data_IF_147633041531
#
_entry.id   IF_147633041531
#
_cell.length_a   1.000
_cell.length_b   1.000
_cell.length_c   1.000
_cell.angle_alpha   90.00
_cell.angle_beta   90.00
_cell.angle_gamma   90.00
#
_symmetry.space_group_name_H-M   'P 1'
#
loop_
_entity.id
_entity.type
_entity.pdbx_description
1 polymer ?
#
# COMPACT_ATOMS: atom_id res chain seq x y z
N UNK A 1 17.78 -16.28 5.67
CA UNK A 1 17.60 -14.66 5.91
C UNK A 1 17.18 -15.22 7.73
N UNK A 2 17.32 -17.07 7.93
CA UNK A 2 17.05 -17.08 9.50
C UNK A 2 18.39 -17.27 9.89
N UNK A 3 18.68 -17.11 11.59
CA UNK A 3 17.39 -17.13 12.39
C UNK A 3 16.94 -16.18 12.81
N UNK A 4 17.53 -14.63 12.32
CA UNK A 4 17.04 -13.17 12.48
C UNK A 4 15.76 -13.14 12.20
N UNK A 5 15.46 -13.46 11.00
CA UNK A 5 14.43 -13.35 10.52
C UNK A 5 13.48 -15.06 10.23
N UNK A 6 12.91 -14.84 11.08
CA UNK A 6 11.69 -16.81 11.62
C UNK A 6 10.60 -16.49 9.87
N UNK A 7 10.65 -17.55 9.08
CA UNK A 7 9.52 -17.79 8.20
C UNK A 7 8.20 -17.50 8.69
N UNK A 8 7.89 -17.72 9.86
CA UNK A 8 6.62 -16.99 10.71
C UNK A 8 6.27 -15.63 10.17
N UNK A 9 7.57 -14.81 11.20
CA UNK A 9 7.86 -12.93 11.19
C UNK A 9 7.60 -13.01 9.33
N UNK A 10 8.07 -14.05 8.57
CA UNK A 10 8.04 -12.89 7.08
C UNK A 10 6.94 -12.25 6.61
N UNK A 11 7.13 -10.90 5.86
CA UNK A 11 5.57 -10.60 5.32
C UNK A 11 6.00 -9.98 4.01
N UNK A 12 5.22 -10.11 3.24
CA UNK A 12 4.62 -9.31 2.07
C UNK A 12 4.21 -8.09 1.93
N UNK A 13 4.20 -6.71 1.65
CA UNK A 13 3.13 -5.85 1.79
C UNK A 13 3.62 -5.23 0.53
N UNK A 14 2.76 -3.80 0.27
CA UNK A 14 2.78 -3.01 -0.71
C UNK A 14 4.01 -2.28 -0.72
N UNK A 15 4.50 -1.73 -1.53
CA UNK A 15 5.74 -0.71 -1.79
C UNK A 15 5.36 0.54 -2.04
N UNK A 16 3.62 1.07 -1.61
CA UNK A 16 3.22 1.97 -1.19
C UNK A 16 2.86 2.17 0.45
N UNK A 17 3.44 2.65 1.27
CA UNK A 17 2.79 3.09 2.72
C UNK A 17 3.20 4.54 3.11
N UNK A 18 2.21 4.53 4.04
CA UNK A 18 2.80 5.67 5.12
C UNK A 18 3.22 5.20 6.48
N UNK A 19 4.32 5.79 7.00
CA UNK A 19 5.39 5.80 8.05
C UNK A 19 4.81 7.11 9.08
N UNK A 20 4.63 6.86 10.32
CA UNK A 20 4.54 8.25 11.55
C UNK A 20 6.47 8.25 11.48
N UNK A 21 6.53 9.15 12.21
CA UNK A 21 8.13 9.82 12.41
C UNK A 21 8.94 8.54 13.25
N UNK A 22 8.40 7.98 14.06
CA UNK A 22 8.68 7.08 15.43
C UNK A 22 9.10 5.91 14.14
N UNK A 23 8.35 5.10 13.77
CA UNK A 23 8.90 3.84 12.54
C UNK A 23 9.80 4.93 11.81
N UNK A 24 9.40 5.59 11.20
CA UNK A 24 10.68 6.18 10.11
C UNK A 24 12.63 6.45 10.71
N UNK A 25 12.35 6.66 11.94
CA UNK A 25 13.52 6.72 12.63
C UNK A 25 14.08 5.50 12.70
N UNK A 26 13.28 4.28 13.10
CA UNK A 26 13.61 3.06 13.24
C UNK A 26 13.84 2.27 11.50
N UNK A 27 13.70 2.40 11.16
CA UNK A 27 13.65 2.37 9.47
C UNK A 27 15.15 2.70 8.81
N UNK A 28 15.61 4.30 8.70
CA UNK A 28 16.57 4.55 8.72
C UNK A 28 18.08 3.91 9.56
N UNK A 29 17.54 3.73 10.88
CA UNK A 29 18.38 3.28 11.95
C UNK A 29 19.07 2.13 11.74
N UNK A 30 18.16 1.25 10.91
CA UNK A 30 18.45 -0.42 11.13
C UNK A 30 19.69 -0.53 10.09
N UNK A 31 20.45 -1.18 11.31
CA UNK A 31 21.66 -2.19 10.63
C UNK A 31 21.90 -3.66 10.81
N UNK A 32 20.43 -4.06 10.81
CA UNK A 32 20.08 -5.47 11.58
C UNK A 32 19.74 -6.17 10.54
N UNK A 33 18.69 -5.50 9.94
CA UNK A 33 17.63 -6.42 9.35
C UNK A 33 17.94 -5.79 7.81
N UNK A 34 18.09 -4.92 7.06
CA UNK A 34 18.63 -4.28 5.96
C UNK A 34 19.73 -5.17 4.90
N UNK A 35 20.83 -5.53 6.05
CA UNK A 35 22.28 -6.55 5.65
C UNK A 35 21.75 -7.54 4.99
N UNK A 36 20.56 -8.00 6.07
CA UNK A 36 20.27 -9.59 5.47
C UNK A 36 19.50 -9.40 4.01
N UNK A 37 18.02 -8.55 4.20
CA UNK A 37 18.05 -8.33 2.87
C UNK A 37 18.61 -8.19 1.91
N UNK A 38 19.65 -7.13 2.04
CA UNK A 38 20.75 -6.73 0.77
C UNK A 38 21.34 -7.79 0.19
N UNK A 39 21.82 -9.21 1.78
CA UNK A 39 22.46 -10.27 0.82
C UNK A 39 21.81 -11.10 0.48
N UNK A 40 20.54 -12.13 1.21
CA UNK A 40 19.89 -13.18 0.83
C UNK A 40 18.70 -12.86 0.02
N UNK A 41 18.37 -11.40 -0.50
CA UNK A 41 16.59 -11.15 -1.18
C UNK A 41 17.45 -11.26 -2.17
N UNK A 42 16.86 -12.28 -3.10
CA UNK A 42 17.28 -12.71 -4.88
C UNK A 42 16.11 -12.76 -5.15
N UNK A 43 15.66 -12.20 -6.63
CA UNK A 43 13.93 -12.87 -6.81
C UNK A 43 14.23 -14.33 -6.89
N UNK A 44 13.20 -14.64 -6.38
CA UNK A 44 11.82 -13.85 -6.57
C UNK A 44 11.39 -12.77 -5.26
N UNK A 45 12.45 -12.60 -4.67
CA UNK A 45 12.60 -11.73 -3.40
C UNK A 45 12.35 -10.25 -3.88
N UNK A 46 11.29 -9.86 -3.42
CA UNK A 46 11.20 -7.76 -3.80
C UNK A 46 11.86 -7.29 -2.52
N UNK A 47 13.11 -6.48 -2.28
CA UNK A 47 13.26 -5.86 -0.88
C UNK A 47 12.57 -4.72 -0.45
N UNK A 48 11.77 -4.49 -1.45
CA UNK A 48 10.96 -3.07 -1.33
C UNK A 48 9.28 -3.52 -0.76
N UNK A 49 8.86 -4.78 -1.31
CA UNK A 49 7.71 -5.07 -0.84
C UNK A 49 7.92 -5.98 0.16
N UNK A 50 9.02 -6.43 1.22
CA UNK A 50 9.73 -7.40 2.14
C UNK A 50 10.55 -7.37 3.19
N UNK A 51 11.36 -6.08 2.78
CA UNK A 51 11.98 -5.44 4.14
C UNK A 51 11.30 -5.06 5.13
N UNK A 52 10.42 -3.56 4.95
CA UNK A 52 9.63 -2.88 5.97
C UNK A 52 8.69 -3.83 6.78
N UNK A 53 7.87 -4.32 5.89
CA UNK A 53 6.96 -5.34 6.36
C UNK A 53 7.34 -6.10 6.97
N UNK A 54 8.39 -6.86 6.99
CA UNK A 54 9.20 -7.94 7.73
C UNK A 54 9.54 -7.55 9.31
N UNK A 55 10.37 -6.48 8.74
CA UNK A 55 11.22 -5.63 10.33
C UNK A 55 10.43 -4.98 10.77
N UNK A 56 9.45 -4.04 10.77
CA UNK A 56 8.63 -3.70 11.54
C UNK A 56 7.40 -4.47 12.02
N UNK A 57 7.18 -5.77 11.30
CA UNK A 57 6.36 -6.94 11.85
C UNK A 57 6.99 -6.99 13.45
N UNK A 58 8.14 -7.75 13.28
CA UNK A 58 8.91 -8.15 14.25
C UNK A 58 9.25 -6.79 15.65
N UNK A 59 9.83 -5.80 15.14
CA UNK A 59 10.26 -4.90 15.84
C UNK A 59 8.84 -3.83 16.96
N UNK A 60 7.56 -3.62 16.31
CA UNK A 60 6.82 -2.94 16.22
C UNK A 60 5.34 -3.40 15.70
N UNK A 61 4.88 -4.48 15.85
CA UNK A 61 3.98 -4.97 15.27
C UNK A 61 2.50 -4.81 15.67
N UNK A 62 2.10 -3.95 16.89
CA UNK A 62 1.10 -3.67 17.58
C UNK A 62 0.56 -2.10 17.21
N UNK A 63 2.28 -1.20 16.50
CA UNK A 63 1.46 0.24 15.66
C UNK A 63 1.30 -0.46 14.22
N UNK A 64 0.96 -1.27 13.52
CA UNK A 64 1.24 -1.30 12.33
C UNK A 64 -0.66 -1.67 11.95
N UNK A 65 -1.18 -1.09 10.96
CA UNK A 65 -2.51 -1.30 10.66
C UNK A 65 -3.00 -2.26 9.79
N UNK A 66 -1.63 -2.82 9.06
CA UNK A 66 -1.63 -4.05 8.43
C UNK A 66 -2.24 -3.69 7.07
N UNK A 67 -2.45 -2.51 6.49
CA UNK A 67 -2.93 -2.22 5.69
C UNK A 67 -2.12 -0.86 4.71
N UNK A 68 -2.00 0.05 3.75
CA UNK A 68 -2.08 0.49 2.84
C UNK A 68 -3.09 1.98 3.07
N UNK A 69 -2.91 2.73 2.75
CA UNK A 69 -4.10 3.80 1.89
C UNK A 69 -3.98 4.21 0.83
N UNK A 70 -3.08 3.17 -0.27
CA UNK A 70 -3.04 3.29 -1.60
C UNK A 70 -4.44 2.16 -2.14
N UNK A 71 -5.31 2.46 -2.51
CA UNK A 71 -6.25 1.23 -3.35
C UNK A 71 -5.58 1.00 -4.67
N UNK A 72 -5.46 -0.40 -5.09
CA UNK A 72 -5.18 -0.72 -5.87
C UNK A 72 -6.21 -2.29 -6.15
N UNK A 73 -6.36 -2.45 -7.81
CA UNK A 73 -6.93 -3.37 -8.18
C UNK A 73 -5.82 -4.46 -8.94
N UNK A 74 -6.42 -5.41 -8.15
CA UNK A 74 -5.46 -6.96 -8.76
C UNK A 74 -6.49 -7.96 -9.06
N UNK A 75 -7.59 -7.80 -9.49
CA UNK A 75 -8.69 -8.17 -10.17
C UNK A 75 -8.19 -9.03 -11.64
N UNK A 76 -7.50 -8.05 -12.63
CA UNK A 76 -6.63 -8.34 -14.03
C UNK A 76 -6.00 -9.24 -13.80
N UNK A 77 -5.13 -9.59 -12.48
CA UNK A 77 -4.26 -10.42 -12.42
C UNK A 77 -2.80 -10.31 -12.86
N UNK A 78 -1.77 -11.22 -12.73
CA UNK A 78 -0.41 -10.71 -13.21
C UNK A 78 0.89 -10.05 -12.06
N UNK A 79 1.81 -9.81 -12.25
CA UNK A 79 2.42 -9.32 -11.29
C UNK A 79 2.52 -7.72 -10.80
N UNK A 80 1.44 -7.22 -11.39
CA UNK A 80 1.48 -5.83 -11.66
C UNK A 80 -0.13 -5.27 -11.21
N UNK A 81 -0.52 -4.34 -10.51
CA UNK A 81 -2.12 -4.05 -10.48
C UNK A 81 -2.40 -3.86 -11.75
N UNK A 82 -3.62 -3.18 -12.21
CA UNK A 82 -4.29 -3.08 -13.45
C UNK A 82 -4.29 -1.59 -13.63
N UNK A 83 -4.15 -1.55 -14.85
CA UNK A 83 -3.63 0.21 -15.23
C UNK A 83 -4.99 0.46 -16.01
N UNK A 84 -5.73 1.70 -15.32
CA UNK A 84 -6.79 2.23 -15.72
C UNK A 84 -6.88 3.35 -16.85
N UNK A 85 -7.96 2.83 -17.40
CA UNK A 85 -7.88 4.09 -18.79
C UNK A 85 -9.10 5.34 -18.97
N UNK A 86 -9.38 6.07 -19.79
CA UNK A 86 -10.37 6.80 -19.92
C UNK A 86 -11.39 6.27 -19.68
N UNK A 87 -12.06 4.68 -20.09
CA UNK A 87 -13.13 3.95 -19.89
C UNK A 87 -13.55 3.97 -18.62
N UNK A 88 -12.16 3.60 -17.47
CA UNK A 88 -12.03 2.90 -16.57
C UNK A 88 -13.10 4.61 -15.29
N UNK A 89 -12.78 5.36 -15.77
CA UNK A 89 -12.87 6.72 -14.85
C UNK A 89 -14.40 7.06 -14.86
N UNK A 90 -15.31 6.11 -14.02
CA UNK A 90 -16.42 6.30 -14.13
C UNK A 90 -16.88 6.85 -12.45
N UNK A 91 -18.08 6.59 -12.27
CA UNK A 91 -18.92 7.19 -10.88
C UNK A 91 -18.36 5.94 -10.08
N UNK A 92 -18.93 5.05 -10.63
CA UNK A 92 -19.18 3.88 -10.18
C UNK A 92 -17.67 3.49 -9.40
N UNK A 93 -16.41 3.24 -10.66
CA UNK A 93 -15.21 3.40 -10.19
C UNK A 93 -14.91 4.00 -8.24
N UNK A 94 -15.42 5.07 -8.29
CA UNK A 94 -15.27 5.98 -7.21
C UNK A 94 -15.82 5.34 -6.05
N UNK A 95 -17.15 4.70 -6.27
CA UNK A 95 -18.00 4.29 -5.53
C UNK A 95 -17.36 2.60 -4.93
N UNK A 96 -16.27 2.06 -6.04
CA UNK A 96 -15.40 1.15 -5.23
C UNK A 96 -14.48 1.37 -4.47
N UNK A 97 -13.78 2.51 -4.71
CA UNK A 97 -12.53 3.30 -4.12
C UNK A 97 -12.73 3.79 -2.70
N UNK A 98 -14.28 4.40 -2.64
CA UNK A 98 -14.80 4.77 -1.33
C UNK A 98 -15.90 4.03 -0.65
N UNK A 99 -16.29 2.46 -1.41
CA UNK A 99 -17.63 2.12 -0.64
C UNK A 99 -17.19 0.52 -0.23
N UNK A 100 -16.24 0.07 -0.27
CA UNK A 100 -16.33 -0.88 -0.09
C UNK A 100 -15.54 -1.51 1.73
N UNK A 101 -15.12 -0.22 2.11
CA UNK A 101 -14.08 -0.96 3.70
C UNK A 101 -14.68 0.47 4.72
N UNK A 102 -15.16 -0.28 5.92
CA UNK A 102 -14.66 0.12 7.11
C UNK A 102 -13.09 -0.65 7.71
N UNK A 103 -12.26 0.73 7.92
CA UNK A 103 -11.04 0.11 8.72
C UNK A 103 -11.17 1.26 9.89
N UNK A 104 -10.02 0.38 10.52
CA UNK A 104 -9.46 0.80 11.71
C UNK A 104 -8.69 2.06 11.32
N UNK A 105 -8.13 3.15 12.49
CA UNK A 105 -7.61 4.13 12.71
C UNK A 105 -7.73 4.36 13.83
N UNK A 106 -6.24 3.92 14.80
CA UNK A 106 -6.45 4.75 16.35
C UNK A 106 -7.21 3.83 17.32
N UNK A 107 -7.71 2.63 16.61
CA UNK A 107 -8.95 1.64 16.95
C UNK A 107 -10.43 2.05 17.16
N UNK A 108 -10.60 3.24 15.84
CA UNK A 108 -11.68 3.74 15.92
C UNK A 108 -11.70 3.89 14.32
N UNK A 109 -13.11 3.32 13.66
CA UNK A 109 -13.48 3.05 12.82
C UNK A 109 -13.75 3.62 11.72
N UNK A 110 -13.57 4.03 10.47
CA UNK A 110 -13.52 5.01 9.89
C UNK A 110 -13.97 4.58 8.23
N UNK A 111 -14.82 5.16 7.28
CA UNK A 111 -14.95 5.16 5.72
C UNK A 111 -14.47 4.89 4.89
N UNK A 112 -12.99 6.26 5.35
CA UNK A 112 -12.24 6.66 4.29
C UNK A 112 -10.92 5.68 4.71
N UNK A 113 -10.99 5.03 3.79
CA UNK A 113 -9.94 4.14 4.06
C UNK A 113 -8.70 4.07 3.48
N UNK A 114 -8.54 4.68 2.74
CA UNK A 114 -7.74 5.40 1.31
C UNK A 114 -7.57 6.54 0.17
N UNK A 115 -6.63 7.25 0.32
CA UNK A 115 -6.23 8.57 -0.03
C UNK A 115 -5.59 8.78 -1.30
N UNK A 116 -4.99 7.53 -2.09
CA UNK A 116 -4.54 7.21 -2.93
C UNK A 116 -4.65 6.27 -4.43
N UNK A 117 -5.08 6.10 -5.53
CA UNK A 117 -5.11 5.09 -6.04
C UNK A 117 -4.27 4.83 -7.13
N UNK A 118 -4.20 3.55 -7.61
CA UNK A 118 -3.25 3.59 -9.16
C UNK A 118 -3.39 1.94 -9.66
N UNK A 119 -3.29 1.93 -11.09
CA UNK A 119 -2.35 2.80 -11.55
C UNK A 119 -3.39 3.56 -12.90
N UNK A 120 -2.88 4.63 -13.12
CA UNK A 120 -3.78 5.65 -14.16
C UNK A 120 -2.95 5.69 -15.31
N UNK A 121 -3.33 5.52 -16.71
CA UNK A 121 -3.01 5.57 -17.76
C UNK A 121 -2.69 7.44 -17.55
N UNK A 122 -2.46 8.11 -18.94
CA UNK A 122 -2.33 9.43 -19.64
C UNK A 122 -3.77 9.11 -19.91
N UNK A 123 -4.64 8.96 -20.51
CA UNK A 123 -5.64 8.75 -21.11
C UNK A 123 -6.89 9.20 -19.42
N UNK A 124 -6.31 8.65 -18.60
CA UNK A 124 -7.60 9.35 -17.40
C UNK A 124 -7.19 10.77 -17.09
N UNK A 125 -6.31 11.67 -17.51
CA UNK A 125 -6.05 12.95 -16.70
C UNK A 125 -7.88 13.94 -17.33
N UNK A 126 -8.14 14.03 -18.43
CA UNK A 126 -9.29 14.58 -18.35
C UNK A 126 -10.68 14.36 -17.77
N UNK A 127 -10.67 12.86 -18.10
CA UNK A 127 -11.81 12.19 -17.05
C UNK A 127 -12.13 12.37 -15.50
N UNK A 128 -10.63 12.41 -14.95
CA UNK A 128 -10.28 12.71 -13.45
C UNK A 128 -10.69 14.24 -12.89
N UNK A 129 -10.05 15.35 -13.94
CA UNK A 129 -10.31 16.39 -13.75
C UNK A 129 -12.11 17.06 -13.54
N UNK A 130 -12.77 16.19 -15.06
CA UNK A 130 -14.41 16.39 -15.19
C UNK A 130 -14.96 16.22 -13.85
N UNK A 131 -14.52 14.23 -13.51
CA UNK A 131 -14.91 14.34 -12.07
C UNK A 131 -14.96 15.23 -10.72
N UNK A 132 -14.10 16.14 -10.69
CA UNK A 132 -13.77 16.93 -9.35
C UNK A 132 -14.34 17.93 -9.58
N UNK A 133 -14.81 18.56 -10.90
CA UNK A 133 -15.36 19.37 -11.33
C UNK A 133 -17.27 19.38 -11.23
N UNK A 134 -17.42 18.46 -11.60
CA UNK A 134 -18.91 18.09 -11.90
C UNK A 134 -19.51 17.46 -10.16
N UNK A 135 -18.64 17.78 -8.98
CA UNK A 135 -19.27 17.58 -7.07
C UNK A 135 -19.42 15.90 -7.39
N UNK A 136 -19.28 15.21 -8.33
CA UNK A 136 -19.30 13.52 -8.47
C UNK A 136 -18.42 13.29 -7.05
N UNK A 137 -17.53 13.44 -6.86
CA UNK A 137 -16.72 13.27 -5.38
C UNK A 137 -17.09 14.70 -4.73
N UNK A 138 -17.96 14.24 -3.62
CA UNK A 138 -18.65 15.29 -2.30
C UNK A 138 -17.85 15.55 -1.87
N UNK A 139 -16.41 16.39 -1.83
CA UNK A 139 -16.04 17.29 -1.03
C UNK A 139 -16.51 18.41 -0.99
#
# INVERSE_FOLDING_TARGET
>A
MAPLVNITKWRKGSQWFEVNRKLAVNIVEDTTFYPKFEQYCRPACYVDEHYFPTMLTIQAGSALANRSITWVDWSRGGAHPATFGRSDITKEFFNRVHGGQKCKYNDRNFSLCVLFARKFAPSTLEPLLDMVNSKVLDF
#
